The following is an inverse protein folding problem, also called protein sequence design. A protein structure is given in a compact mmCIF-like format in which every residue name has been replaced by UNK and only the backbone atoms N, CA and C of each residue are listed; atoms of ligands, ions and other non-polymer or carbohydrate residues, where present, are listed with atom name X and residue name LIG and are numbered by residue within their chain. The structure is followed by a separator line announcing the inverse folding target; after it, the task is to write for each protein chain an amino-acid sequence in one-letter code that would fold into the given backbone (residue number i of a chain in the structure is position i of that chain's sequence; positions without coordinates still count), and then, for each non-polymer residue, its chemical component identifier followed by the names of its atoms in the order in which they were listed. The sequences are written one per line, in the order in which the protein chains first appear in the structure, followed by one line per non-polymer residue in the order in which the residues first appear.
data_IF_840493589465
#
_entry.id   IF_840493589465
#
_cell.length_a   1.000
_cell.length_b   1.000
_cell.length_c   1.000
_cell.angle_alpha   90.00
_cell.angle_beta   90.00
_cell.angle_gamma   90.00
#
_symmetry.space_group_name_H-M   'P 1'
#
loop_
_entity.id
_entity.type
_entity.pdbx_description
1 polymer ?
#
# COMPACT_ATOMS: atom_id res chain seq x y z
N UNK A 1 39.30 -19.70 19.02
CA UNK A 1 38.03 -19.32 19.58
C UNK A 1 36.84 -18.61 18.38
N UNK A 2 35.82 -19.17 18.06
CA UNK A 2 34.51 -18.97 17.25
C UNK A 2 33.63 -18.07 17.39
N UNK A 3 33.20 -17.16 16.50
CA UNK A 3 32.39 -16.30 17.20
C UNK A 3 31.11 -16.46 16.92
N UNK A 4 30.27 -16.43 17.72
CA UNK A 4 28.64 -16.78 17.70
C UNK A 4 27.72 -15.63 17.09
N UNK A 5 27.44 -15.61 15.98
CA UNK A 5 26.38 -14.82 15.21
C UNK A 5 25.25 -15.21 15.97
N UNK A 6 24.60 -13.89 17.17
CA UNK A 6 22.93 -14.25 17.36
C UNK A 6 22.28 -14.26 16.33
N UNK A 7 21.33 -14.79 16.35
CA UNK A 7 20.50 -14.68 15.04
C UNK A 7 18.88 -14.25 16.38
N UNK A 8 18.55 -12.99 15.65
CA UNK A 8 17.83 -12.33 16.40
C UNK A 8 15.99 -12.42 16.00
N UNK A 9 15.67 -13.59 16.10
CA UNK A 9 14.46 -14.26 16.18
C UNK A 9 13.17 -12.62 16.80
N UNK A 10 12.70 -12.05 16.00
CA UNK A 10 11.56 -11.21 16.16
C UNK A 10 10.00 -11.68 15.99
N UNK A 11 9.99 -12.25 17.11
CA UNK A 11 8.12 -13.14 17.76
C UNK A 11 7.18 -11.58 17.81
N UNK A 12 6.82 -11.82 16.64
CA UNK A 12 5.67 -10.48 17.04
C UNK A 12 4.40 -10.72 17.37
N UNK A 13 4.30 -10.60 18.66
CA UNK A 13 3.11 -11.03 19.36
C UNK A 13 2.00 -10.21 19.02
N UNK A 14 0.92 -9.97 18.02
CA UNK A 14 -0.28 -8.66 18.39
C UNK A 14 -1.45 -9.59 18.84
N UNK A 15 -1.58 -9.33 20.32
CA UNK A 15 -2.53 -9.38 20.84
C UNK A 15 -3.73 -8.23 21.19
N UNK A 16 -5.20 -7.93 20.17
CA UNK A 16 -5.82 -7.04 20.49
C UNK A 16 -6.93 -7.42 19.55
N UNK A 17 -7.98 -8.27 19.54
CA UNK A 17 -8.79 -9.05 18.55
C UNK A 17 -10.45 -8.23 19.90
N UNK A 18 -10.71 -7.12 19.09
CA UNK A 18 -12.31 -7.01 19.37
C UNK A 18 -13.03 -7.66 18.28
N UNK A 19 -14.10 -8.68 19.17
CA UNK A 19 -15.14 -9.11 18.46
C UNK A 19 -15.85 -9.22 17.65
N UNK A 20 -16.20 -8.72 16.19
CA UNK A 20 -17.42 -8.05 15.56
C UNK A 20 -17.86 -8.99 14.96
N UNK A 21 -18.97 -9.55 15.51
CA UNK A 21 -20.22 -9.99 15.29
C UNK A 21 -21.22 -9.37 13.96
N UNK A 22 -20.19 -9.92 12.42
CA UNK A 22 -20.88 -9.44 11.05
C UNK A 22 -21.84 -10.80 11.02
N UNK A 23 -23.00 -10.81 10.84
CA UNK A 23 -24.23 -11.78 10.48
C UNK A 23 -23.95 -11.64 8.62
N UNK A 24 -23.04 -12.97 8.06
CA UNK A 24 -22.45 -13.07 6.89
C UNK A 24 -23.30 -14.00 6.32
N UNK A 25 -23.87 -13.90 5.67
CA UNK A 25 -24.80 -14.82 4.62
C UNK A 25 -23.67 -16.28 3.90
N UNK A 26 -24.04 -16.86 4.44
CA UNK A 26 -22.46 -18.26 3.63
C UNK A 26 -21.89 -18.54 4.07
N UNK A 27 -21.68 -18.36 5.65
CA UNK A 27 -20.96 -18.83 6.84
C UNK A 27 -21.53 -19.70 7.40
N UNK A 28 -21.08 -21.00 7.59
CA UNK A 28 -21.46 -22.41 8.49
C UNK A 28 -22.38 -21.75 9.87
N UNK A 29 -22.75 -22.23 10.15
CA UNK A 29 -23.31 -22.12 11.30
C UNK A 29 -23.30 -23.09 12.59
N UNK A 30 -22.41 -24.53 12.05
CA UNK A 30 -21.97 -25.38 12.83
C UNK A 30 -20.78 -25.47 13.32
N UNK A 31 -20.09 -24.67 12.62
CA UNK A 31 -18.91 -24.18 13.38
C UNK A 31 -18.16 -22.72 13.12
N UNK A 32 -18.14 -22.17 14.16
CA UNK A 32 -17.76 -20.75 14.63
C UNK A 32 -16.61 -20.23 15.06
N UNK A 33 -15.61 -19.97 14.12
CA UNK A 33 -14.25 -19.59 14.92
C UNK A 33 -14.41 -18.59 15.99
N UNK A 34 -13.52 -19.20 17.33
CA UNK A 34 -13.60 -17.95 18.41
C UNK A 34 -13.36 -16.51 18.21
N UNK A 35 -12.54 -16.79 17.16
CA UNK A 35 -11.49 -15.38 16.48
C UNK A 35 -11.16 -15.27 15.40
N UNK A 36 -11.08 -14.46 14.39
CA UNK A 36 -10.54 -14.85 12.67
C UNK A 36 -9.28 -13.72 13.48
N UNK A 37 -8.32 -14.34 12.99
CA UNK A 37 -7.07 -13.54 12.83
C UNK A 37 -6.76 -12.49 11.68
N UNK A 38 -6.29 -11.17 11.77
CA UNK A 38 -6.25 -9.89 10.78
C UNK A 38 -4.61 -9.63 10.12
N UNK A 39 -4.25 -10.75 9.15
CA UNK A 39 -3.27 -10.61 8.83
C UNK A 39 -3.30 -9.95 7.08
N UNK A 40 -2.88 -8.81 6.73
CA UNK A 40 -3.41 -7.98 5.33
C UNK A 40 -2.28 -8.29 4.86
N UNK A 41 -0.47 -8.42 5.33
CA UNK A 41 0.32 -8.60 4.39
C UNK A 41 1.28 -9.17 4.99
N UNK A 42 1.69 -10.42 3.90
CA UNK A 42 2.88 -11.31 3.99
C UNK A 42 4.08 -10.88 3.36
N UNK A 43 5.31 -11.23 3.76
CA UNK A 43 6.70 -11.31 2.94
C UNK A 43 6.87 -12.86 2.57
N UNK A 44 7.13 -12.53 1.17
CA UNK A 44 7.52 -13.76 0.14
C UNK A 44 8.94 -14.36 1.06
N UNK A 45 8.37 -15.43 1.58
CA UNK A 45 9.21 -16.61 2.31
C UNK A 45 9.50 -16.89 3.80
N UNK A 46 8.52 -15.96 4.41
CA UNK A 46 7.95 -16.00 5.75
C UNK A 46 7.61 -16.99 6.11
N UNK A 47 7.97 -17.49 7.75
CA UNK A 47 6.96 -18.27 8.32
C UNK A 47 5.78 -17.99 8.61
N UNK A 48 5.12 -18.34 8.06
CA UNK A 48 3.17 -18.44 8.65
C UNK A 48 2.67 -18.93 9.84
N UNK A 49 2.63 -19.08 10.29
CA UNK A 49 1.52 -20.08 11.38
C UNK A 49 0.50 -19.22 12.14
N UNK A 50 -0.67 -19.45 11.66
CA UNK A 50 -2.10 -19.89 12.01
C UNK A 50 -2.72 -20.69 13.01
N UNK A 51 -3.18 -20.43 14.40
CA UNK A 51 -3.97 -21.34 15.12
C UNK A 51 -5.41 -20.25 15.41
N UNK A 52 -6.44 -21.35 14.93
CA UNK A 52 -7.75 -20.83 14.93
C UNK A 52 -8.67 -22.23 15.45
N UNK A 53 -9.49 -21.70 17.10
CA UNK A 53 -10.25 -22.68 17.56
C UNK A 53 -11.58 -22.10 16.95
N UNK A 54 -12.49 -23.68 16.83
CA UNK A 54 -14.04 -23.06 16.21
C UNK A 54 -14.51 -23.55 17.55
N UNK A 55 -15.72 -23.59 17.88
CA UNK A 55 -16.41 -24.05 18.81
C UNK A 55 -17.64 -24.53 17.44
N UNK A 56 -18.84 -25.72 18.09
CA UNK A 56 -19.61 -26.20 18.08
C UNK A 56 -20.61 -24.80 17.89
N UNK A 57 -21.45 -24.55 16.61
CA UNK A 57 -22.64 -23.89 16.90
C UNK A 57 -23.70 -24.18 17.13
N UNK A 58 -25.16 -23.38 16.59
CA UNK A 58 -26.24 -23.96 17.17
C UNK A 58 -26.46 -25.19 16.13
N UNK A 59 -27.38 -25.89 16.37
CA UNK A 59 -27.67 -27.32 15.50
C UNK A 59 -26.67 -28.07 15.17
N UNK A 60 -25.06 -28.05 15.40
CA UNK A 60 -24.35 -28.87 15.35
C UNK A 60 -24.41 -30.20 15.56
N UNK A 61 -25.32 -30.45 16.81
CA UNK A 61 -25.56 -31.12 17.60
C UNK A 61 -26.80 -32.45 16.67
N UNK A 62 -27.50 -31.56 15.79
CA UNK A 62 -28.23 -32.33 15.28
C UNK A 62 -27.28 -32.92 13.39
N UNK A 63 -26.47 -33.13 13.31
CA UNK A 63 -25.49 -33.47 12.49
C UNK A 63 -24.50 -34.83 13.01
N UNK A 64 -24.94 -35.80 11.94
CA UNK A 64 -24.06 -37.08 12.14
C UNK A 64 -22.60 -36.85 12.41
N UNK A 65 -22.42 -36.39 10.75
CA UNK A 65 -21.27 -35.75 10.33
C UNK A 65 -20.93 -34.81 9.28
N UNK A 66 -19.87 -34.19 9.17
CA UNK A 66 -19.64 -33.42 8.20
C UNK A 66 -18.38 -33.14 7.14
N UNK A 67 -18.25 -33.22 6.32
CA UNK A 67 -17.27 -33.07 5.54
C UNK A 67 -15.86 -31.88 5.67
N UNK A 68 -15.16 -31.56 6.03
CA UNK A 68 -14.16 -30.58 6.04
C UNK A 68 -13.51 -30.61 4.60
N UNK A 69 -13.31 -29.33 4.24
CA UNK A 69 -12.16 -29.41 3.02
C UNK A 69 -11.12 -28.19 3.59
N UNK A 70 -10.04 -28.39 3.61
CA UNK A 70 -8.76 -27.44 4.02
C UNK A 70 -7.93 -27.40 2.33
N UNK A 71 -8.05 -25.88 2.41
CA UNK A 71 -7.01 -25.34 1.16
C UNK A 71 -6.21 -24.62 1.67
N UNK A 72 -5.09 -24.51 1.19
CA UNK A 72 -3.98 -23.00 1.55
C UNK A 72 -3.25 -22.97 -0.12
N UNK A 73 -3.22 -21.31 -0.05
CA UNK A 73 -2.08 -21.24 -0.85
C UNK A 73 -1.01 -20.62 -0.27
N UNK A 74 -0.84 -21.22 1.04
CA UNK A 74 1.17 -20.83 1.31
C UNK A 74 1.47 -22.12 0.95
N UNK A 75 3.16 -21.60 0.36
CA UNK A 75 4.04 -22.58 0.16
C UNK A 75 4.54 -23.48 0.85
N UNK A 76 5.70 -24.69 0.17
CA UNK A 76 6.02 -25.57 1.25
C UNK A 76 7.42 -24.92 2.21
N UNK A 77 7.27 -25.79 3.09
CA UNK A 77 6.43 -26.72 4.11
C UNK A 77 5.30 -26.57 4.53
N UNK A 78 4.37 -27.17 3.99
CA UNK A 78 3.23 -27.11 4.61
C UNK A 78 2.45 -27.70 5.79
N UNK A 79 2.02 -27.34 6.54
CA UNK A 79 1.71 -28.42 7.96
C UNK A 79 0.22 -27.99 8.53
N UNK A 80 -0.67 -28.86 8.50
CA UNK A 80 -1.80 -28.37 9.09
C UNK A 80 -1.97 -29.60 10.27
N UNK A 81 -2.26 -29.61 11.68
CA UNK A 81 -3.00 -29.65 12.40
C UNK A 81 -3.74 -29.56 13.05
N UNK A 82 -5.25 -30.53 13.12
CA UNK A 82 -5.85 -30.39 13.47
C UNK A 82 -6.39 -31.67 14.76
N UNK A 83 -7.10 -30.72 16.07
CA UNK A 83 -6.76 -30.97 16.91
C UNK A 83 -9.04 -31.24 17.36
N UNK A 84 -9.48 -32.55 17.73
CA UNK A 84 -10.63 -31.85 18.29
C UNK A 84 -10.69 -31.91 19.64
N UNK A 85 -11.48 -31.66 20.14
CA UNK A 85 -11.35 -31.38 21.84
C UNK A 85 -12.61 -31.64 22.80
N UNK A 86 -12.58 -32.11 23.57
CA UNK A 86 -13.56 -32.44 24.36
C UNK A 86 -13.75 -31.02 25.22
N UNK A 87 -15.30 -31.38 26.27
CA UNK A 87 -15.34 -29.65 27.14
C UNK A 87 -14.50 -29.54 28.17
N UNK A 88 -13.69 -30.50 28.43
CA UNK A 88 -12.75 -30.10 29.11
C UNK A 88 -11.22 -29.34 28.63
N UNK A 89 -11.35 -29.66 27.44
CA UNK A 89 -9.97 -29.03 26.44
C UNK A 89 -9.29 -30.46 26.04
N UNK A 90 -9.50 -31.41 26.49
CA UNK A 90 -8.25 -32.49 26.13
C UNK A 90 -8.85 -32.96 24.69
N UNK A 91 -7.45 -33.30 24.00
CA UNK A 91 -7.78 -33.82 22.73
C UNK A 91 -8.37 -35.08 22.53
N UNK A 92 -9.27 -35.48 21.75
CA UNK A 92 -10.22 -36.32 21.44
C UNK A 92 -9.77 -37.39 20.62
N UNK A 93 -9.09 -36.25 19.64
CA UNK A 93 -8.14 -36.75 18.22
C UNK A 93 -7.55 -35.63 17.87
N UNK A 94 -6.32 -35.81 17.07
CA UNK A 94 -5.39 -35.39 16.22
C UNK A 94 -4.84 -35.94 14.96
N UNK A 95 -5.23 -35.08 13.97
CA UNK A 95 -4.95 -35.44 12.64
C UNK A 95 -3.31 -34.35 12.26
N UNK A 96 -2.48 -34.77 11.77
CA UNK A 96 -1.66 -33.85 10.94
C UNK A 96 -1.52 -34.39 9.78
N UNK A 97 -1.53 -33.38 8.79
CA UNK A 97 -1.36 -33.79 6.99
C UNK A 97 -0.63 -32.06 6.75
N UNK A 98 0.19 -32.56 5.81
CA UNK A 98 1.65 -32.06 4.93
C UNK A 98 1.25 -31.80 3.27
N UNK A 99 -0.04 -31.32 3.18
CA UNK A 99 -0.55 -30.99 1.67
C UNK A 99 -1.17 -29.58 1.79
N UNK A 100 -1.49 -28.57 0.85
CA UNK A 100 -2.01 -27.73 0.09
C UNK A 100 -3.59 -27.81 0.08
N UNK A 101 -3.96 -29.19 0.07
CA UNK A 101 -5.70 -29.29 0.16
C UNK A 101 -5.82 -30.63 0.89
N UNK A 102 -6.44 -30.83 1.59
CA UNK A 102 -7.30 -32.03 2.16
C UNK A 102 -8.70 -32.01 2.87
N UNK A 103 -9.36 -33.50 2.67
CA UNK A 103 -10.36 -33.38 3.28
C UNK A 103 -10.83 -34.25 4.47
N UNK A 104 -11.26 -33.97 5.55
CA UNK A 104 -11.71 -34.26 6.74
C UNK A 104 -12.86 -34.93 7.25
N UNK A 105 -13.58 -36.13 7.27
CA UNK A 105 -14.95 -36.42 7.78
C UNK A 105 -14.75 -36.09 9.10
N UNK A 106 -15.52 -35.21 10.06
CA UNK A 106 -15.84 -35.11 10.96
C UNK A 106 -16.88 -35.69 11.54
N UNK A 107 -17.15 -36.50 13.25
CA UNK A 107 -18.73 -36.49 13.79
C UNK A 107 -18.65 -35.67 14.86
N UNK A 108 -19.59 -34.60 14.87
CA UNK A 108 -20.19 -33.83 15.69
C UNK A 108 -20.24 -34.17 17.13
N UNK A 109 -20.54 -35.60 17.07
CA UNK A 109 -21.15 -36.02 18.83
C UNK A 109 -19.82 -36.71 19.74
N UNK A 110 -18.48 -36.17 18.70
CA UNK A 110 -17.52 -36.42 19.75
C UNK A 110 -16.86 -35.20 20.07
N UNK A 111 -16.85 -34.35 19.96
CA UNK A 111 -16.25 -33.22 20.72
C UNK A 111 -16.89 -31.76 20.72
N UNK A 112 -16.34 -30.77 21.49
CA UNK A 112 -16.99 -29.31 21.45
C UNK A 112 -16.50 -28.36 20.80
N UNK A 113 -15.21 -28.42 20.90
CA UNK A 113 -14.17 -27.61 19.94
C UNK A 113 -13.15 -28.24 18.70
N UNK A 114 -12.72 -27.20 18.01
CA UNK A 114 -11.75 -27.93 17.24
C UNK A 114 -10.73 -26.77 16.74
N UNK A 115 -9.47 -27.15 17.15
CA UNK A 115 -8.39 -26.33 17.19
C UNK A 115 -7.44 -26.44 16.22
N UNK A 116 -7.26 -26.05 15.21
CA UNK A 116 -6.81 -25.73 13.83
C UNK A 116 -5.79 -24.79 13.98
N UNK A 117 -4.17 -25.53 13.26
CA UNK A 117 -2.75 -24.67 13.29
C UNK A 117 -2.41 -24.82 11.71
N UNK A 118 -2.21 -23.90 11.07
CA UNK A 118 -1.69 -24.39 9.51
C UNK A 118 -0.16 -23.51 10.05
N UNK A 119 0.67 -24.35 9.61
CA UNK A 119 2.06 -23.81 9.57
C UNK A 119 2.56 -24.10 7.97
N UNK A 120 3.35 -22.49 7.52
CA UNK A 120 3.36 -22.86 5.79
C UNK A 120 5.09 -21.50 5.78
N UNK A 121 4.92 -21.11 4.46
CA UNK A 121 5.27 -20.13 4.32
C UNK A 121 4.51 -19.49 3.20
N UNK A 122 4.89 -18.09 3.14
CA UNK A 122 4.24 -16.92 2.22
C UNK A 122 4.92 -17.85 0.70
N UNK A 123 4.35 -17.61 -0.48
CA UNK A 123 4.85 -17.68 -1.45
C UNK A 123 5.72 -16.77 -1.99
N UNK A 124 6.51 -17.25 -3.15
CA UNK A 124 6.85 -16.11 -4.29
C UNK A 124 6.03 -14.84 -4.89
N UNK A 125 6.38 -14.25 -5.04
CA UNK A 125 5.77 -13.49 -6.09
C UNK A 125 6.39 -12.44 -6.54
N UNK A 126 6.61 -12.25 -8.02
CA UNK A 126 6.58 -11.36 -8.49
C UNK A 126 6.19 -9.49 -8.45
N UNK A 127 5.14 -9.74 -7.88
CA UNK A 127 4.22 -8.62 -7.91
C UNK A 127 3.42 -8.44 -6.68
N UNK A 128 2.60 -8.08 -5.84
CA UNK A 128 2.06 -7.72 -4.63
C UNK A 128 0.62 -7.97 -4.94
N UNK A 129 0.52 -9.53 -4.39
CA UNK A 129 -0.72 -10.70 -4.95
C UNK A 129 -1.38 -10.69 -3.87
N UNK A 130 -2.88 -10.37 -4.00
CA UNK A 130 -3.46 -11.46 -2.60
C UNK A 130 -3.44 -12.45 -3.40
N UNK A 131 -3.41 -13.37 -1.97
CA UNK A 131 -3.56 -15.16 -1.73
C UNK A 131 -4.65 -15.39 -0.90
N UNK A 132 -5.32 -16.60 -1.06
CA UNK A 132 -5.92 -17.27 -0.17
C UNK A 132 -4.80 -17.91 1.06
N UNK A 133 -4.62 -17.42 2.58
CA UNK A 133 -3.61 -18.22 2.98
C UNK A 133 -4.17 -19.50 3.46
N UNK A 134 -5.28 -19.32 4.36
CA UNK A 134 -6.16 -20.59 4.67
C UNK A 134 -7.84 -20.48 4.12
N UNK A 135 -8.20 -21.51 4.01
CA UNK A 135 -9.99 -21.49 3.90
C UNK A 135 -10.14 -23.19 4.23
N UNK A 136 -11.26 -22.86 4.84
CA UNK A 136 -12.31 -23.86 5.39
C UNK A 136 -13.71 -23.90 5.03
N UNK A 137 -13.91 -25.23 4.25
CA UNK A 137 -15.53 -25.43 3.73
C UNK A 137 -15.79 -26.38 4.84
N UNK A 138 -17.18 -26.71 4.49
CA UNK A 138 -18.01 -27.67 5.49
C UNK A 138 -19.05 -28.08 4.60
N UNK A 139 -18.87 -29.15 3.99
CA UNK A 139 -20.35 -29.80 3.37
C UNK A 139 -20.88 -30.75 4.20
N UNK A 140 -22.10 -30.53 4.32
CA UNK A 140 -23.15 -30.91 5.11
C UNK A 140 -24.28 -31.98 4.53
N UNK A 141 -24.61 -32.58 4.55
CA UNK A 141 -25.73 -33.99 3.96
C UNK A 141 -26.79 -34.12 4.33
N UNK A 142 -28.08 -33.49 4.25
CA UNK A 142 -29.14 -34.16 5.23
C UNK A 142 -30.25 -34.39 4.08
N UNK A 143 -30.96 -35.37 4.32
CA UNK A 143 -31.91 -36.20 3.73
C UNK A 143 -31.44 -36.38 2.07
N UNK A 144 -30.42 -36.65 1.56
CA UNK A 144 -29.93 -36.54 0.14
C UNK A 144 -29.44 -35.62 -0.85
N UNK A 145 -29.64 -34.06 -0.21
CA UNK A 145 -28.76 -32.82 0.00
C UNK A 145 -27.83 -32.73 0.41
N UNK A 146 -27.08 -31.96 -0.17
CA UNK A 146 -25.67 -31.64 -0.01
C UNK A 146 -25.30 -30.44 0.30
N UNK A 147 -24.84 -29.42 0.97
CA UNK A 147 -24.67 -27.83 1.39
C UNK A 147 -23.15 -27.68 1.56
N UNK A 148 -22.27 -26.91 0.76
CA UNK A 148 -21.23 -26.16 1.26
C UNK A 148 -21.18 -25.57 1.53
N UNK A 149 -20.74 -24.86 2.81
CA UNK A 149 -20.93 -23.78 3.70
C UNK A 149 -19.32 -23.56 4.10
N UNK A 150 -18.68 -22.08 3.82
CA UNK A 150 -17.87 -21.43 4.20
C UNK A 150 -17.24 -21.54 5.54
N UNK A 151 -16.31 -21.88 6.31
CA UNK A 151 -16.40 -21.89 7.78
C UNK A 151 -15.19 -20.63 7.87
N UNK A 152 -14.24 -20.76 7.26
CA UNK A 152 -12.99 -19.83 7.06
C UNK A 152 -12.98 -19.73 5.39
N UNK A 153 -12.29 -18.20 5.39
CA UNK A 153 -11.60 -17.57 4.25
C UNK A 153 -10.70 -16.61 4.37
N UNK A 154 -9.32 -16.75 4.31
CA UNK A 154 -8.64 -15.90 5.16
C UNK A 154 -7.59 -15.53 4.27
N UNK A 155 -7.11 -14.14 3.85
CA UNK A 155 -7.05 -13.62 2.39
C UNK A 155 -5.69 -12.25 3.13
N UNK A 156 -4.72 -12.46 2.51
CA UNK A 156 -3.87 -11.17 2.84
C UNK A 156 -2.88 -11.01 1.52
N UNK A 157 -2.44 -10.01 1.63
CA UNK A 157 -1.55 -9.44 0.30
C UNK A 157 -0.30 -10.02 0.71
N UNK A 158 0.37 -10.96 -0.58
CA UNK A 158 2.06 -11.03 -0.24
C UNK A 158 3.24 -10.05 -1.39
N UNK A 159 3.87 -9.39 -0.47
CA UNK A 159 4.67 -8.87 -1.18
C UNK A 159 6.48 -9.51 -0.72
N UNK A 160 7.16 -8.36 -1.13
CA UNK A 160 8.87 -8.72 -0.86
C UNK A 160 9.10 -7.28 -0.87
N UNK A 161 10.67 -7.55 -0.35
CA UNK A 161 11.31 -6.19 -0.41
C UNK A 161 11.18 -5.40 -1.23
N UNK A 162 11.58 -5.88 -2.91
CA UNK A 162 12.08 -5.04 -4.51
C UNK A 162 10.47 -4.66 -4.63
N UNK A 163 9.45 -5.56 -4.59
CA UNK A 163 8.19 -5.22 -4.98
C UNK A 163 7.85 -3.69 -4.26
N UNK A 164 8.13 -3.76 -2.69
CA UNK A 164 7.60 -2.33 -1.80
C UNK A 164 8.69 -1.55 -1.75
N UNK A 165 9.49 -1.79 -2.16
CA UNK A 165 10.26 -0.31 -2.67
C UNK A 165 10.27 -0.07 -4.23
N UNK A 166 9.57 -0.58 -4.98
CA UNK A 166 9.44 0.03 -6.22
C UNK A 166 8.14 0.67 -6.52
N UNK A 167 7.20 0.53 -5.37
CA UNK A 167 5.85 0.43 -4.99
C UNK A 167 5.89 2.11 -4.51
N UNK A 168 6.90 2.32 -3.18
CA UNK A 168 7.34 3.67 -2.83
C UNK A 168 8.11 4.48 -3.67
N UNK A 169 9.05 4.29 -4.65
CA UNK A 169 9.01 4.86 -5.65
C UNK A 169 8.76 5.24 -6.72
N UNK A 170 7.55 4.43 -6.72
CA UNK A 170 6.58 5.01 -8.13
C UNK A 170 5.37 6.01 -7.31
N UNK A 171 5.42 5.83 -5.83
CA UNK A 171 4.85 6.95 -5.10
C UNK A 171 5.18 8.10 -4.97
N UNK A 172 6.70 7.98 -4.89
CA UNK A 172 7.63 9.10 -5.00
C UNK A 172 7.29 9.93 -5.82
N UNK A 173 7.78 9.71 -7.15
CA UNK A 173 7.64 9.76 -8.74
C UNK A 173 6.54 10.37 -8.99
N UNK A 174 5.12 10.07 -8.43
CA UNK A 174 3.85 10.39 -8.85
C UNK A 174 3.87 12.08 -7.84
N UNK A 175 4.39 11.85 -6.45
CA UNK A 175 3.94 13.01 -5.66
C UNK A 175 5.26 14.15 -6.17
N UNK A 176 6.65 13.88 -6.95
CA UNK A 176 7.29 14.59 -7.90
C UNK A 176 6.70 15.60 -8.75
N UNK A 177 5.69 14.62 -9.67
CA UNK A 177 6.27 14.82 -11.08
C UNK A 177 4.89 15.86 -10.55
N UNK A 178 3.99 15.79 -9.49
CA UNK A 178 2.79 16.58 -9.01
C UNK A 178 3.43 18.03 -8.68
N UNK A 179 4.53 17.58 -7.66
CA UNK A 179 5.23 19.54 -7.32
C UNK A 179 5.88 20.12 -8.45
N UNK A 180 6.37 18.91 -9.53
CA UNK A 180 6.73 20.17 -10.68
C UNK A 180 6.04 20.28 -11.49
N UNK A 181 4.53 19.90 -11.91
CA UNK A 181 3.55 20.43 -12.57
C UNK A 181 3.09 21.55 -11.91
N UNK A 182 2.83 22.24 -10.61
CA UNK A 182 2.43 23.13 -9.69
C UNK A 182 3.66 24.21 -9.63
N UNK A 183 4.78 24.14 -9.60
CA UNK A 183 6.06 24.51 -10.29
C UNK A 183 6.12 25.58 -11.57
N UNK A 184 5.55 24.86 -12.61
CA UNK A 184 5.50 25.15 -13.26
C UNK A 184 4.68 26.11 -13.71
N UNK A 185 3.13 25.65 -12.98
CA UNK A 185 1.47 26.83 -13.67
C UNK A 185 2.67 28.12 -12.99
N UNK A 186 2.76 27.96 -11.33
CA UNK A 186 3.38 29.41 -10.60
C UNK A 186 4.49 29.68 -11.85
N UNK A 187 5.47 29.30 -12.19
CA UNK A 187 6.06 29.71 -13.29
C UNK A 187 5.47 30.67 -14.68
N UNK A 188 4.70 29.75 -15.19
CA UNK A 188 3.97 30.36 -16.37
C UNK A 188 3.00 32.12 -16.20
N UNK A 189 2.45 31.38 -14.64
CA UNK A 189 2.05 32.68 -13.82
C UNK A 189 3.13 33.67 -14.02
N UNK A 190 3.76 33.70 -13.34
CA UNK A 190 4.69 34.77 -13.57
C UNK A 190 5.50 35.28 -14.98
N UNK A 191 5.15 34.47 -16.08
CA UNK A 191 5.17 35.04 -17.56
C UNK A 191 6.60 34.47 -17.87
N UNK A 192 7.26 33.37 -17.00
CA UNK A 192 8.40 32.83 -17.28
C UNK A 192 8.51 31.97 -18.38
N UNK A 193 9.61 31.88 -19.45
CA UNK A 193 9.78 30.68 -20.15
C UNK A 193 10.00 29.34 -19.72
N UNK A 194 8.89 28.28 -19.52
CA UNK A 194 9.37 26.67 -18.95
C UNK A 194 9.38 26.39 -19.72
N UNK A 195 9.72 26.35 -21.07
CA UNK A 195 9.80 25.39 -22.26
C UNK A 195 10.77 23.98 -21.28
N UNK A 196 11.85 24.50 -20.97
CA UNK A 196 13.38 23.30 -20.38
C UNK A 196 12.44 22.35 -19.06
N UNK A 197 11.65 22.96 -18.46
CA UNK A 197 11.21 21.91 -17.26
C UNK A 197 9.95 21.54 -17.57
N UNK A 198 9.09 21.63 -18.78
CA UNK A 198 7.96 21.09 -19.47
C UNK A 198 8.59 19.93 -20.15
N UNK A 199 10.19 20.09 -20.84
CA UNK A 199 10.75 18.94 -21.39
C UNK A 199 11.13 17.52 -20.22
N UNK A 200 11.84 18.38 -19.30
CA UNK A 200 11.81 17.44 -18.13
C UNK A 200 10.36 16.76 -17.20
N UNK A 201 9.95 17.34 -17.64
CA UNK A 201 8.36 17.14 -16.49
C UNK A 201 7.81 15.52 -17.73
N UNK A 202 7.78 16.04 -18.92
CA UNK A 202 7.57 15.27 -19.68
C UNK A 202 8.39 13.46 -19.55
N UNK A 203 9.83 13.46 -19.73
CA UNK A 203 10.47 12.76 -19.31
C UNK A 203 10.13 11.91 -17.99
N UNK A 204 9.95 13.07 -17.00
CA UNK A 204 9.84 12.10 -15.68
C UNK A 204 8.22 11.26 -16.14
N UNK A 205 7.38 12.03 -16.90
CA UNK A 205 6.24 11.26 -16.81
C UNK A 205 6.45 9.65 -17.68
N UNK A 206 6.71 9.94 -18.86
CA UNK A 206 7.67 8.88 -19.76
C UNK A 206 8.00 7.56 -19.04
N UNK A 207 8.91 7.87 -17.86
CA UNK A 207 9.90 7.13 -17.12
C UNK A 207 9.18 6.40 -16.28
N UNK A 208 7.84 7.50 -15.71
CA UNK A 208 6.97 6.88 -14.85
C UNK A 208 5.93 5.85 -14.74
N UNK A 209 5.46 5.98 -16.56
CA UNK A 209 4.62 5.06 -17.41
C UNK A 209 5.38 3.85 -17.00
N UNK A 210 7.16 4.25 -17.66
CA UNK A 210 8.01 2.87 -17.66
C UNK A 210 7.73 2.07 -16.62
N UNK A 211 7.73 2.62 -15.74
CA UNK A 211 8.38 2.02 -14.16
C UNK A 211 6.65 1.01 -13.51
N UNK A 212 5.70 1.77 -13.96
CA UNK A 212 4.47 1.39 -14.08
C UNK A 212 4.39 -0.27 -14.81
N UNK A 213 4.55 0.04 -16.09
CA UNK A 213 4.72 -1.29 -17.09
C UNK A 213 5.55 -2.27 -16.74
N UNK A 214 6.82 -1.73 -16.56
CA UNK A 214 7.95 -3.14 -15.54
C UNK A 214 7.20 -3.48 -14.30
N UNK A 215 6.74 -2.85 -13.50
CA UNK A 215 6.03 -3.57 -12.04
C UNK A 215 5.02 -4.64 -12.60
N UNK A 216 3.99 -4.06 -13.38
CA UNK A 216 2.97 -4.87 -13.70
C UNK A 216 3.53 -6.21 -14.91
N UNK A 217 4.96 -6.01 -15.37
CA UNK A 217 5.49 -7.75 -16.13
C UNK A 217 6.05 -8.29 -14.63
N UNK A 218 6.10 -7.83 -13.52
CA UNK A 218 6.62 -8.68 -12.62
C UNK A 218 7.95 -8.19 -11.91
N UNK A 219 8.57 -7.13 -13.12
CA UNK A 219 9.79 -6.75 -12.59
C UNK A 219 10.09 -5.38 -11.71
N UNK A 220 9.58 -6.21 -10.71
CA UNK A 220 10.28 -4.84 -9.56
C UNK A 220 11.29 -4.43 -9.45
N UNK A 221 12.53 -4.93 -9.64
CA UNK A 221 13.88 -4.35 -9.47
C UNK A 221 13.86 -3.45 -10.62
N UNK A 222 13.88 -3.48 -12.08
CA UNK A 222 13.34 -2.31 -12.94
C UNK A 222 12.84 -0.98 -13.06
N UNK A 223 11.55 -1.70 -12.59
CA UNK A 223 10.43 -0.60 -11.91
C UNK A 223 10.76 0.66 -10.73
N UNK A 224 11.80 0.07 -9.95
CA UNK A 224 12.49 0.42 -8.81
C UNK A 224 13.39 1.21 -9.11
N UNK A 225 14.52 1.39 -10.09
CA UNK A 225 15.62 2.10 -10.87
C UNK A 225 14.79 3.17 -12.12
N UNK A 226 14.20 2.83 -12.66
CA UNK A 226 13.07 3.41 -13.49
C UNK A 226 12.16 4.74 -12.73
N UNK A 227 11.82 4.29 -11.94
CA UNK A 227 11.09 4.91 -11.18
C UNK A 227 11.83 5.86 -10.40
N UNK A 228 12.78 5.94 -9.73
CA UNK A 228 14.22 6.81 -8.49
C UNK A 228 14.64 7.81 -10.33
N UNK A 229 14.44 7.35 -11.71
CA UNK A 229 14.97 7.76 -12.50
C UNK A 229 13.95 8.96 -12.96
N UNK A 230 12.97 8.81 -12.74
CA UNK A 230 11.26 9.25 -12.74
C UNK A 230 11.57 10.72 -12.02
N UNK A 231 11.60 10.21 -10.77
CA UNK A 231 11.66 11.42 -9.35
C UNK A 231 12.79 12.20 -9.94
N UNK A 232 14.14 11.82 -10.37
CA UNK A 232 15.47 12.95 -10.47
C UNK A 232 15.19 13.68 -11.64
N UNK A 233 14.42 13.31 -12.72
CA UNK A 233 13.88 14.17 -13.54
C UNK A 233 12.86 15.47 -13.46
N UNK A 234 11.56 14.56 -12.59
CA UNK A 234 10.49 15.78 -11.92
C UNK A 234 11.31 16.57 -11.14
N UNK A 235 12.23 16.28 -10.22
CA UNK A 235 13.04 17.42 -9.28
C UNK A 235 14.24 18.63 -10.44
N UNK A 236 14.70 17.66 -11.59
CA UNK A 236 14.79 18.37 -12.09
C UNK A 236 14.16 19.41 -12.95
N UNK A 237 12.60 19.14 -13.62
CA UNK A 237 12.02 20.03 -14.13
C UNK A 237 11.35 20.94 -13.06
N UNK A 238 10.98 20.41 -11.79
CA UNK A 238 10.59 21.39 -10.26
C UNK A 238 11.74 22.68 -10.50
N UNK A 239 12.91 22.60 -10.35
CA UNK A 239 14.51 23.45 -10.41
C UNK A 239 14.09 24.48 -11.55
N UNK A 240 14.03 24.06 -12.91
CA UNK A 240 14.12 24.52 -13.88
C UNK A 240 12.85 25.62 -13.80
N UNK A 241 11.89 25.13 -13.19
CA UNK A 241 10.48 25.93 -12.99
C UNK A 241 10.78 26.84 -12.18
N UNK A 242 11.13 26.60 -11.01
CA UNK A 242 11.84 27.64 -9.88
C UNK A 242 12.48 28.79 -10.42
N UNK A 243 13.81 28.15 -11.07
CA UNK A 243 14.69 29.16 -11.82
C UNK A 243 14.25 30.08 -12.65
N UNK A 244 13.47 29.72 -13.64
CA UNK A 244 12.95 30.53 -14.47
C UNK A 244 11.58 31.33 -13.95
N UNK A 245 10.70 31.28 -12.68
CA UNK A 245 9.97 31.87 -12.30
C UNK A 245 11.25 33.13 -11.49
N UNK A 246 12.05 32.33 -10.79
CA UNK A 246 12.77 33.87 -10.32
C UNK A 246 13.52 35.00 -11.35
N UNK A 247 13.85 34.49 -12.39
CA UNK A 247 13.99 35.19 -13.67
C UNK A 247 13.05 35.82 -14.08
N UNK A 248 12.10 35.52 -14.24
CA UNK A 248 10.88 36.31 -15.11
C UNK A 248 10.36 37.45 -13.79
N UNK A 249 10.43 37.35 -12.65
CA UNK A 249 10.20 38.29 -11.20
C UNK A 249 11.40 39.41 -11.15
N UNK A 250 12.48 38.36 -11.01
CA UNK A 250 13.24 39.75 -11.18
C UNK A 250 13.25 40.95 -12.04
N UNK A 251 13.04 40.43 -13.87
CA UNK A 251 12.87 41.13 -14.37
C UNK A 251 12.15 42.04 -14.67
N UNK A 252 10.53 41.82 -14.01
CA UNK A 252 9.91 42.12 -13.86
C UNK A 252 9.92 43.59 -12.62
N UNK A 253 10.49 43.04 -11.86
CA UNK A 253 11.05 44.20 -10.57
C UNK A 253 12.10 45.22 -11.33
N UNK A 254 13.07 44.44 -12.14
CA UNK A 254 13.72 45.82 -12.52
C UNK A 254 12.96 46.89 -13.61
N UNK A 255 12.53 46.18 -14.40
CA UNK A 255 11.12 47.04 -15.37
C UNK A 255 10.56 48.04 -14.56
N UNK A 256 9.68 47.80 -13.67
CA UNK A 256 9.22 48.12 -12.81
C UNK A 256 9.96 49.54 -12.23
N UNK A 257 11.24 49.44 -11.95
CA UNK A 257 11.92 50.53 -11.13
C UNK A 257 12.56 51.38 -12.09
N UNK A 258 12.87 50.80 -13.75
CA UNK A 258 13.14 51.95 -14.43
C UNK A 258 11.92 52.33 -14.56
N UNK A 259 10.94 52.27 -15.06
CA UNK A 259 9.45 53.27 -15.20
C UNK A 259 9.43 54.20 -14.32
N UNK A 260 9.60 53.80 -13.08
CA UNK A 260 9.10 54.68 -11.84
C UNK A 260 10.02 55.62 -11.50
N UNK A 261 11.38 55.16 -12.03
CA UNK A 261 12.70 56.30 -12.30
C UNK A 261 12.68 57.19 -12.94
N UNK A 262 12.04 56.67 -14.24
CA UNK A 262 11.96 57.68 -15.33
C UNK A 262 10.52 58.92 -15.14
N UNK A 263 9.17 58.16 -14.70
CA UNK A 263 8.45 58.92 -14.10
C UNK A 263 8.55 60.06 -13.17
N UNK A 264 9.47 59.45 -12.02
CA UNK A 264 10.26 60.66 -10.87
C UNK A 264 11.34 61.58 -11.83
N UNK A 265 12.08 60.88 -12.31
CA UNK A 265 12.85 62.32 -13.05
C UNK A 265 12.15 63.40 -13.88
N UNK A 266 10.83 63.00 -14.52
CA UNK A 266 10.14 63.80 -15.33
C UNK A 266 9.45 64.79 -14.46
N UNK A 267 9.11 64.40 -13.25
CA UNK A 267 8.24 64.93 -12.46
C UNK A 267 9.39 66.26 -11.60
N UNK A 268 10.46 65.86 -11.43
CA UNK A 268 11.90 66.94 -10.69
C UNK A 268 11.80 67.78 -11.72
N UNK A 269 12.72 67.32 -13.26
CA UNK A 269 12.44 68.33 -14.41
C UNK A 269 11.45 69.30 -14.42
N UNK A 270 9.98 68.93 -14.04
CA UNK A 270 8.69 69.72 -14.40
C UNK A 270 8.77 70.56 -12.48
N UNK A 271 9.34 70.50 -11.96
CA UNK A 271 9.54 70.87 -10.82
C UNK A 271 10.71 71.98 -10.59
N UNK A 272 11.90 71.61 -11.45
CA UNK A 272 12.88 72.77 -11.27
C UNK A 272 12.48 73.71 -12.63
N UNK A 273 11.68 72.95 -13.96
CA UNK A 273 11.07 74.36 -14.95
C UNK A 273 9.97 75.42 -13.95
N UNK A 274 9.36 75.00 -13.28
CA UNK A 274 8.09 75.71 -12.81
C UNK A 274 8.68 76.42 -11.71
N UNK A 275 10.09 75.84 -11.09
CA UNK A 275 10.93 76.95 -9.73
C UNK A 275 11.80 78.34 -10.62
N UNK A 276 11.97 77.56 -11.90
CA UNK A 276 12.81 78.75 -12.43
C UNK A 276 12.07 79.77 -13.47
N UNK A 277 10.97 79.52 -13.43
CA UNK A 277 9.69 80.10 -14.29
C UNK A 277 9.14 81.17 -13.45
N UNK A 278 8.88 80.39 -11.68
CA UNK A 278 8.49 81.60 -11.09
C UNK A 278 9.58 82.38 -10.23
N UNK A 279 11.10 82.03 -10.93
CA UNK A 279 12.07 82.90 -10.32
C UNK A 279 12.49 83.79 -11.00
N UNK A 280 12.17 83.32 -12.69
CA UNK A 280 12.25 84.67 -13.94
C UNK A 280 11.66 85.56 -13.72
N UNK A 281 9.98 85.26 -13.35
CA UNK A 281 9.02 86.14 -13.33
C UNK A 281 9.01 87.23 -12.59
N UNK A 282 10.22 87.30 -11.64
CA UNK A 282 10.00 88.53 -10.16
C UNK A 282 10.96 89.32 -11.01
N UNK A 283 11.88 89.34 -11.98
CA UNK A 283 12.60 90.34 -12.64
C UNK A 283 12.01 91.46 -13.48
N UNK A 284 10.52 91.23 -13.79
CA UNK A 284 9.39 91.82 -14.58
C UNK A 284 8.38 92.50 -13.89
N UNK A 285 9.02 93.15 -12.82
CA UNK A 285 7.25 93.73 -12.06
C UNK A 285 7.93 95.04 -11.30
#
# INVERSE_FOLDING_TARGET
MRRFISLLLILSIFSLSTVVLAQNYGQSPFLIPESIPSVEELYAGEDVTIKITFEEGPGADSLESSILSFETGLASPISWTVQLLDKDDNPVETISKSSSEFTLEVKHQNFEKMSVVLSGKAPAVQKRTQITFAKILQTVSDGGNSQTLKVLDLKAYVTNADISDALNAISEAESEIARAEDAIEEAKDAGADVSMAESKLNDAKNLLKSAQNLYNAGNAAGAYLTAKSAVDAAKEAYEYANDAKEKAEATSFRNKLIIYGAIGAIALIVIIALIMRYRGGFERL
#
